data_IF_173880274236
#
_entry.id   IF_173880274236
#
_cell.length_a   1.000
_cell.length_b   1.000
_cell.length_c   1.000
_cell.angle_alpha   90.00
_cell.angle_beta   90.00
_cell.angle_gamma   90.00
#
_symmetry.space_group_name_H-M   'P 1'
#
loop_
_entity.id
_entity.type
_entity.pdbx_description
1 polymer ?
#
# COMPACT_ATOMS: atom_id res chain seq x y z
N UNK A 1 -17.07 -36.42 9.06
CA UNK A 1 -17.10 -34.88 8.77
C UNK A 1 -16.75 -34.16 10.02
N UNK A 2 -15.76 -33.35 9.80
CA UNK A 2 -15.23 -32.49 10.97
C UNK A 2 -14.64 -31.41 11.00
N UNK A 3 -14.98 -31.08 9.14
CA UNK A 3 -14.26 -29.77 9.51
C UNK A 3 -15.20 -28.27 9.85
N UNK A 4 -14.34 -27.38 10.57
CA UNK A 4 -15.14 -26.14 10.50
C UNK A 4 -14.93 -24.97 9.78
N UNK A 5 -16.03 -23.89 9.89
CA UNK A 5 -15.88 -23.01 8.70
C UNK A 5 -14.90 -21.99 9.18
N UNK A 6 -13.97 -21.81 7.85
CA UNK A 6 -12.87 -20.61 8.21
C UNK A 6 -13.59 -19.56 8.64
N UNK A 7 -12.37 -18.70 9.09
CA UNK A 7 -12.35 -17.32 9.97
C UNK A 7 -12.22 -16.29 8.08
N UNK A 8 -12.50 -15.48 8.40
CA UNK A 8 -11.69 -14.35 7.12
C UNK A 8 -10.28 -14.43 7.03
N UNK A 9 -9.71 -14.14 6.21
CA UNK A 9 -7.92 -14.46 6.25
C UNK A 9 -7.61 -15.73 6.47
N UNK A 10 -8.46 -17.13 6.90
CA UNK A 10 -7.98 -17.84 7.73
C UNK A 10 -6.65 -18.62 6.62
N UNK A 11 -7.09 -18.99 5.44
CA UNK A 11 -6.12 -19.70 4.49
C UNK A 11 -4.70 -19.15 4.15
N UNK A 12 -5.22 -17.70 4.30
CA UNK A 12 -3.84 -16.92 4.03
C UNK A 12 -2.76 -16.87 5.04
N UNK A 13 -3.54 -16.51 6.69
CA UNK A 13 -2.86 -16.65 7.50
C UNK A 13 -2.50 -17.71 7.46
N UNK A 14 -2.76 -19.30 7.65
CA UNK A 14 -2.27 -20.40 7.75
C UNK A 14 -1.06 -20.22 6.57
N UNK A 15 -1.11 -20.00 5.51
CA UNK A 15 -0.22 -19.86 4.38
C UNK A 15 1.17 -19.52 5.14
N UNK A 16 0.90 -18.15 5.64
CA UNK A 16 1.90 -17.19 6.49
C UNK A 16 2.68 -17.70 7.59
N UNK A 17 1.73 -18.28 8.43
CA UNK A 17 2.72 -19.20 9.57
C UNK A 17 2.97 -20.80 9.49
N UNK A 18 2.74 -20.88 8.40
CA UNK A 18 3.86 -22.13 7.62
C UNK A 18 4.73 -21.94 6.48
N UNK A 19 5.22 -20.55 6.47
CA UNK A 19 6.60 -20.53 5.97
C UNK A 19 6.33 -20.47 4.29
N UNK A 20 5.34 -20.59 3.89
CA UNK A 20 4.92 -20.90 2.20
C UNK A 20 4.49 -19.43 1.69
N UNK A 21 4.47 -18.21 2.57
CA UNK A 21 4.76 -16.98 2.14
C UNK A 21 4.88 -15.71 3.42
N UNK A 22 5.10 -15.20 2.63
CA UNK A 22 5.52 -13.51 3.55
C UNK A 22 4.59 -13.74 3.77
N UNK A 23 4.37 -12.10 5.20
CA UNK A 23 3.24 -10.86 4.98
C UNK A 23 3.17 -10.61 3.87
N UNK A 24 4.11 -9.83 3.11
CA UNK A 24 3.59 -9.37 2.55
C UNK A 24 3.16 -9.58 1.03
N UNK A 25 2.96 -10.79 0.35
CA UNK A 25 2.34 -12.17 -0.22
C UNK A 25 1.42 -12.09 0.40
N UNK A 26 0.78 -12.39 1.83
CA UNK A 26 -0.35 -12.82 2.15
C UNK A 26 -1.43 -11.38 1.66
N UNK A 27 -0.91 -9.99 2.60
CA UNK A 27 -1.56 -8.79 2.11
C UNK A 27 -1.68 -8.84 0.59
N UNK A 28 -0.74 -9.40 -0.68
CA UNK A 28 -1.27 -9.21 -1.31
C UNK A 28 -2.21 -10.16 -2.37
N UNK A 29 -2.50 -10.95 -1.54
CA UNK A 29 -3.83 -12.12 -2.29
C UNK A 29 -5.24 -10.76 -1.58
N UNK A 30 -5.11 -10.60 -0.64
CA UNK A 30 -6.32 -9.37 -0.52
C UNK A 30 -6.13 -8.09 -1.26
N UNK A 31 -5.47 -7.54 -1.48
CA UNK A 31 -4.99 -6.51 -2.44
C UNK A 31 -5.45 -6.94 -4.03
N UNK A 32 -4.83 -8.22 -4.59
CA UNK A 32 -5.65 -8.83 -6.15
C UNK A 32 -7.04 -8.95 -6.11
N UNK A 33 -7.52 -9.17 -4.76
CA UNK A 33 -9.19 -9.85 -5.17
C UNK A 33 -9.81 -8.29 -5.07
N UNK A 34 -9.20 -7.63 -4.07
CA UNK A 34 -10.38 -5.86 -4.20
C UNK A 34 -9.74 -5.13 -5.40
N UNK A 35 -8.70 -5.66 -5.99
CA UNK A 35 -8.18 -4.44 -7.15
C UNK A 35 -9.05 -3.86 -8.18
N UNK A 36 -9.10 -2.67 -7.89
CA UNK A 36 -10.48 -2.36 -9.18
C UNK A 36 -9.61 -1.31 -10.59
N UNK A 37 -8.39 -1.98 -10.70
CA UNK A 37 -7.84 -1.38 -12.42
C UNK A 37 -6.97 -2.38 -12.35
N UNK A 38 -6.26 -2.59 -13.68
CA UNK A 38 -5.39 -3.23 -14.61
C UNK A 38 -4.01 -3.42 -13.44
N UNK A 39 -3.86 -1.63 -13.36
CA UNK A 39 -2.71 -1.37 -12.81
C UNK A 39 -2.44 -2.11 -11.33
N UNK A 40 -3.70 -2.03 -10.40
CA UNK A 40 -3.32 -2.35 -8.78
C UNK A 40 -3.60 -3.30 -9.37
N UNK A 41 -4.28 -4.67 -9.92
CA UNK A 41 -4.20 -5.85 -9.64
C UNK A 41 -2.48 -6.30 -10.11
N UNK A 42 -2.05 -5.92 -11.22
CA UNK A 42 -0.26 -5.87 -11.84
C UNK A 42 0.51 -5.49 -10.62
N UNK A 43 0.42 -4.71 -9.81
CA UNK A 43 1.03 -4.46 -8.88
C UNK A 43 0.71 -5.33 -7.71
N UNK A 44 0.33 -5.90 -7.38
CA UNK A 44 -0.84 -6.89 -6.38
C UNK A 44 0.21 -8.22 -6.30
N UNK A 45 -0.40 -8.64 -8.06
CA UNK A 45 0.50 -9.40 -8.29
C UNK A 45 1.78 -9.85 -8.13
N UNK A 46 2.94 -8.73 -8.63
CA UNK A 46 4.07 -8.68 -8.19
C UNK A 46 4.89 -9.20 -7.12
N UNK A 47 3.63 -7.78 -6.03
CA UNK A 47 3.90 -8.24 -4.48
C UNK A 47 3.82 -9.78 -4.23
N UNK A 48 3.08 -10.59 -4.54
CA UNK A 48 2.24 -12.15 -4.45
C UNK A 48 2.89 -12.91 -5.33
N UNK A 49 4.21 -12.39 -6.10
CA UNK A 49 5.05 -13.54 -6.87
C UNK A 49 6.41 -13.28 -6.13
N UNK A 50 6.64 -12.34 -4.92
CA UNK A 50 7.88 -12.30 -4.09
C UNK A 50 8.72 -11.15 -4.42
N UNK A 51 8.71 -10.30 -5.36
CA UNK A 51 9.24 -9.32 -6.40
C UNK A 51 9.48 -8.23 -4.80
N UNK A 52 8.27 -8.12 -4.17
CA UNK A 52 8.28 -6.63 -3.21
C UNK A 52 9.31 -7.55 -2.21
N UNK A 53 9.29 -8.67 -2.32
CA UNK A 53 9.99 -9.53 -0.69
C UNK A 53 11.40 -9.26 -0.69
N UNK A 54 12.10 -9.34 -2.06
CA UNK A 54 12.78 -9.83 -2.49
C UNK A 54 13.83 -8.06 -2.20
N UNK A 55 13.16 -7.38 -2.97
CA UNK A 55 13.67 -5.90 -2.48
C UNK A 55 13.77 -5.76 -1.29
N UNK A 56 13.20 -6.54 -0.09
CA UNK A 56 13.19 -6.07 1.18
C UNK A 56 14.39 -7.11 1.75
N UNK A 57 14.27 -8.14 1.05
CA UNK A 57 15.51 -8.95 1.67
C UNK A 57 17.04 -8.65 1.12
N UNK A 58 16.97 -7.88 0.01
CA UNK A 58 18.61 -7.65 -0.47
C UNK A 58 19.15 -6.37 0.21
N UNK A 59 17.95 -5.37 0.99
CA UNK A 59 18.17 -4.31 2.17
C UNK A 59 18.70 -4.88 3.14
N UNK A 60 18.10 -6.07 3.96
CA UNK A 60 18.18 -6.71 5.14
C UNK A 60 19.40 -7.47 5.27
N UNK A 61 19.81 -8.03 4.17
CA UNK A 61 21.52 -8.46 3.81
C UNK A 61 22.21 -7.88 3.98
N UNK A 62 21.87 -6.28 3.43
CA UNK A 62 23.34 -5.61 2.85
C UNK A 62 23.42 -5.00 4.50
N UNK A 63 22.12 -4.91 4.82
CA UNK A 63 22.41 -4.07 6.18
C UNK A 63 23.04 -5.03 7.46
N UNK A 64 22.70 -6.29 7.03
CA UNK A 64 23.31 -7.27 8.39
C UNK A 64 24.85 -7.23 8.10
N UNK A 65 25.22 -7.44 6.81
CA UNK A 65 26.84 -7.66 6.48
C UNK A 65 27.41 -6.39 6.79
N UNK A 66 26.82 -4.85 6.50
CA UNK A 66 27.52 -3.86 7.24
C UNK A 66 27.37 -3.79 8.91
N UNK A 67 26.59 -4.69 9.59
CA UNK A 67 26.29 -4.62 11.24
C UNK A 67 27.56 -5.49 11.21
N UNK A 68 27.41 -6.48 10.80
CA UNK A 68 28.93 -7.43 11.11
C UNK A 68 29.99 -7.13 10.92
N UNK A 69 30.10 -6.04 9.73
CA UNK A 69 31.47 -5.73 9.81
C UNK A 69 31.82 -4.45 11.19
N UNK A 70 30.92 -3.62 11.46
CA UNK A 70 30.91 -2.89 12.06
C UNK A 70 31.52 -3.86 13.78
N UNK A 71 30.43 -4.81 13.97
CA UNK A 71 30.18 -5.22 15.25
C UNK A 71 32.05 -5.83 15.19
N UNK A 72 32.74 -6.43 13.72
CA UNK A 72 33.57 -7.02 14.22
C UNK A 72 34.90 -5.94 14.33
N UNK A 73 35.02 -5.00 13.69
CA UNK A 73 35.98 -3.40 14.24
C UNK A 73 35.72 -3.26 15.49
N UNK A 74 34.69 -3.11 16.44
CA UNK A 74 34.65 -2.92 17.76
C UNK A 74 35.34 -4.13 18.45
N UNK A 75 35.07 -5.17 18.14
CA UNK A 75 35.38 -6.61 19.24
C UNK A 75 36.61 -6.48 19.00
N UNK A 76 37.21 -6.66 17.99
CA UNK A 76 38.64 -6.77 16.97
C UNK A 76 39.72 -5.27 16.94
N UNK A 77 39.28 -4.23 17.79
CA UNK A 77 40.26 -3.06 17.68
C UNK A 77 41.78 -3.34 17.99
N UNK A 78 41.88 -4.15 18.97
CA UNK A 78 43.48 -4.51 19.06
C UNK A 78 44.15 -5.51 17.99
N UNK A 79 43.44 -6.27 17.19
CA UNK A 79 44.04 -7.01 16.13
C UNK A 79 44.37 -6.15 14.78
N UNK A 80 46.00 -6.77 14.25
CA UNK A 80 45.96 -6.23 13.43
C UNK A 80 45.11 -6.90 11.97
N UNK A 81 43.80 -6.50 11.68
CA UNK A 81 42.95 -7.24 10.66
C UNK A 81 42.69 -5.82 9.83
N UNK A 82 42.67 -6.13 8.79
CA UNK A 82 42.75 -4.59 7.46
C UNK A 82 40.70 -5.06 7.60
N UNK A 83 39.99 -3.90 8.49
CA UNK A 83 38.55 -3.96 8.33
C UNK A 83 38.58 -2.69 7.44
N UNK A 84 37.21 -2.42 7.11
CA UNK A 84 36.39 -1.12 6.12
C UNK A 84 36.92 -0.01 6.93
N UNK A 85 37.51 0.85 5.57
CA UNK A 85 37.84 2.43 6.34
C UNK A 85 36.43 2.96 6.62
N UNK A 86 36.52 3.83 7.55
CA UNK A 86 34.93 4.97 7.63
C UNK A 86 34.33 4.99 6.34
N UNK A 87 35.58 5.80 5.30
CA UNK A 87 34.58 5.96 4.19
C UNK A 87 33.82 4.87 3.21
N UNK A 88 34.59 3.68 3.33
CA UNK A 88 33.94 2.92 2.77
C UNK A 88 32.06 2.26 3.57
N UNK A 89 32.27 2.55 5.12
CA UNK A 89 31.88 2.69 5.37
C UNK A 89 29.96 3.36 4.96
N UNK A 90 30.55 4.35 5.12
CA UNK A 90 29.68 5.73 4.63
C UNK A 90 29.22 5.23 3.60
N UNK A 91 29.61 5.17 2.28
CA UNK A 91 29.78 5.10 0.88
C UNK A 91 28.29 3.84 1.36
N UNK A 92 28.78 2.71 1.65
CA UNK A 92 27.68 1.42 1.93
C UNK A 92 26.52 2.16 2.77
N UNK A 93 26.48 2.91 3.51
CA UNK A 93 25.15 3.44 4.27
C UNK A 93 24.49 4.44 3.06
N UNK A 94 25.22 5.10 2.35
CA UNK A 94 24.67 5.84 1.34
C UNK A 94 23.94 5.18 0.12
N UNK A 95 24.50 4.45 0.02
CA UNK A 95 23.91 3.18 -1.39
C UNK A 95 22.84 2.44 -0.45
N UNK A 96 22.70 2.08 0.46
CA UNK A 96 21.44 1.96 1.62
C UNK A 96 20.21 2.74 1.22
N UNK A 97 21.00 4.19 1.74
CA UNK A 97 19.49 4.97 1.75
C UNK A 97 19.26 5.20 0.54
N UNK A 98 19.88 5.54 -0.60
CA UNK A 98 19.57 5.51 -2.27
C UNK A 98 18.15 4.41 -2.51
N UNK A 99 19.13 3.35 -1.97
CA UNK A 99 17.65 1.92 -2.32
C UNK A 99 16.54 2.07 -1.65
N UNK A 100 16.40 2.53 -0.42
CA UNK A 100 15.38 2.53 0.48
C UNK A 100 14.92 3.43 -0.32
N UNK A 101 14.98 5.08 -0.77
CA UNK A 101 14.41 6.40 -1.44
C UNK A 101 13.75 5.89 -2.56
N UNK A 102 14.70 4.97 -3.18
CA UNK A 102 13.87 4.16 -4.56
C UNK A 102 13.16 3.75 -4.28
N UNK A 103 12.92 2.52 -3.75
CA UNK A 103 12.09 1.63 -2.75
C UNK A 103 10.83 2.63 -2.88
N UNK A 104 10.79 3.33 -1.66
CA UNK A 104 9.33 4.33 -1.03
C UNK A 104 8.92 4.94 -2.32
N UNK A 105 9.88 5.62 -3.36
CA UNK A 105 9.14 6.54 -4.43
C UNK A 105 8.34 5.67 -5.01
N UNK A 106 8.37 4.53 -5.37
CA UNK A 106 8.05 3.57 -6.53
C UNK A 106 6.85 2.53 -5.76
N UNK A 107 6.57 3.11 -4.28
CA UNK A 107 5.51 2.33 -3.59
C UNK A 107 4.56 3.56 -3.39
N UNK A 108 4.93 4.58 -3.45
CA UNK A 108 4.15 5.77 -3.28
C UNK A 108 3.09 5.73 -4.59
N UNK A 109 3.25 5.51 -6.05
CA UNK A 109 2.41 4.94 -7.08
C UNK A 109 1.36 3.99 -6.87
N UNK A 110 1.99 2.92 -6.30
CA UNK A 110 1.04 1.49 -5.57
C UNK A 110 -0.28 2.11 -4.26
N UNK A 111 0.37 2.57 -3.68
CA UNK A 111 -0.48 3.06 -2.82
C UNK A 111 -1.41 4.48 -2.89
N UNK A 112 -1.26 4.89 -4.11
CA UNK A 112 -2.46 6.09 -4.92
C UNK A 112 -3.21 5.04 -6.00
N UNK A 113 -2.75 4.19 -6.18
CA UNK A 113 -3.81 2.99 -7.48
C UNK A 113 -4.42 2.15 -6.24
N UNK A 114 -3.87 1.61 -5.16
CA UNK A 114 -4.48 0.98 -4.09
C UNK A 114 -5.44 1.83 -2.78
N UNK A 115 -5.59 3.22 -2.63
CA UNK A 115 -5.58 3.83 -1.86
C UNK A 115 -6.68 4.55 -2.76
N UNK A 116 -6.28 5.02 -3.45
CA UNK A 116 -7.01 6.31 -4.31
C UNK A 116 -6.74 7.24 -3.98
N UNK A 117 -7.46 8.39 -4.56
CA UNK A 117 -7.03 10.13 -4.57
C UNK A 117 -8.85 10.23 -4.25
N UNK A 118 -8.83 11.29 -2.92
CA UNK A 118 -9.83 11.72 -2.12
C UNK A 118 -10.13 12.70 -3.12
N UNK A 119 -10.96 13.16 -3.54
CA UNK A 119 -11.68 14.54 -4.52
C UNK A 119 -12.65 15.37 -4.06
N UNK A 120 -13.08 16.15 -3.78
CA UNK A 120 -13.34 17.46 -2.81
C UNK A 120 -14.46 18.50 -4.29
N UNK A 121 -15.56 17.85 -4.29
CA UNK A 121 -16.21 19.06 -5.33
C UNK A 121 -17.01 20.11 -4.61
N UNK A 122 -16.43 21.62 -5.02
CA UNK A 122 -16.62 22.18 -3.91
C UNK A 122 -17.44 23.76 -5.28
N UNK A 123 -18.58 24.17 -4.60
CA UNK A 123 -19.62 24.83 -5.77
C UNK A 123 -20.78 25.64 -5.24
N UNK A 124 -21.33 26.70 -5.30
CA UNK A 124 -22.95 26.99 -5.09
C UNK A 124 -23.53 25.77 -5.29
N UNK A 125 -24.78 26.16 -4.54
CA UNK A 125 -25.77 25.08 -5.18
C UNK A 125 -26.29 25.16 -6.40
N UNK A 126 -27.02 24.11 -7.08
CA UNK A 126 -27.60 23.99 -8.66
C UNK A 126 -26.32 24.67 -9.33
N UNK A 127 -25.25 24.29 -9.28
CA UNK A 127 -24.10 24.59 -10.30
C UNK A 127 -23.61 23.42 -11.10
N UNK A 128 -24.68 22.47 -11.10
CA UNK A 128 -24.17 20.97 -11.57
C UNK A 128 -23.41 20.00 -10.94
N UNK A 129 -23.06 20.27 -9.98
CA UNK A 129 -22.07 19.48 -8.90
C UNK A 129 -22.56 17.67 -8.82
N UNK A 130 -23.87 17.64 -8.79
CA UNK A 130 -24.45 15.99 -8.64
C UNK A 130 -24.70 15.69 -10.41
N UNK A 131 -24.83 16.49 -11.27
CA UNK A 131 -24.69 15.89 -12.68
C UNK A 131 -23.64 15.61 -13.18
N UNK A 132 -22.31 16.45 -12.77
CA UNK A 132 -20.98 16.14 -13.05
C UNK A 132 -20.40 15.01 -12.16
N UNK A 133 -20.80 14.93 -11.43
CA UNK A 133 -20.38 13.17 -10.67
C UNK A 133 -21.66 12.23 -10.80
N UNK A 134 -22.79 12.22 -11.61
CA UNK A 134 -23.22 11.58 -12.27
C UNK A 134 -23.17 11.09 -13.63
N UNK A 135 -22.44 12.13 -14.49
CA UNK A 135 -21.73 11.88 -15.17
C UNK A 135 -20.21 11.21 -15.46
N UNK A 136 -19.39 11.56 -14.29
CA UNK A 136 -18.46 11.18 -14.30
C UNK A 136 -18.17 9.29 -13.92
N UNK A 137 -19.44 9.24 -13.28
CA UNK A 137 -19.80 7.66 -12.45
C UNK A 137 -20.56 7.13 -13.74
N UNK A 138 -20.45 7.41 -14.71
CA UNK A 138 -20.67 6.72 -15.87
C UNK A 138 -21.08 5.47 -16.59
N UNK A 139 -20.87 4.64 -15.97
CA UNK A 139 -20.83 2.91 -16.10
C UNK A 139 -19.65 2.31 -16.75
N UNK A 140 -18.37 2.10 -15.45
CA UNK A 140 -17.95 1.02 -16.22
C UNK A 140 -17.51 -0.22 -14.73
N UNK A 141 -17.81 0.72 -13.70
CA UNK A 141 -17.82 0.06 -12.38
C UNK A 141 -17.90 0.52 -10.74
N UNK A 142 -19.16 1.08 -11.07
CA UNK A 142 -19.50 1.58 -9.54
C UNK A 142 -19.98 0.40 -8.82
N UNK A 143 -19.00 -0.35 -8.07
CA UNK A 143 -19.42 -0.92 -6.38
C UNK A 143 -20.08 -0.33 -5.79
N UNK A 144 -21.28 -0.11 -5.90
CA UNK A 144 -21.97 0.87 -4.58
C UNK A 144 -22.09 -0.21 -3.87
N UNK A 145 -21.19 -0.06 -2.52
CA UNK A 145 -21.52 -0.92 -1.62
C UNK A 145 -22.64 -0.19 -0.64
N UNK A 146 -23.83 -0.53 -0.70
CA UNK A 146 -25.14 -0.44 -0.02
C UNK A 146 -25.16 -0.98 1.22
N UNK A 147 -23.75 -0.67 2.34
CA UNK A 147 -23.79 -1.48 3.62
C UNK A 147 -24.30 -0.67 4.25
N UNK A 148 -25.75 -0.71 4.92
CA UNK A 148 -26.24 0.30 5.52
C UNK A 148 -25.38 0.34 7.59
N UNK A 149 -24.19 0.97 7.99
CA UNK A 149 -24.28 0.97 8.86
C UNK A 149 -23.05 1.42 9.58
N UNK A 150 -21.66 1.89 9.00
CA UNK A 150 -20.46 2.49 9.62
C UNK A 150 -20.41 3.61 9.48
N UNK A 151 -20.94 4.53 10.26
CA UNK A 151 -20.62 6.27 10.47
C UNK A 151 -20.97 7.36 9.25
N UNK A 152 -22.22 8.07 10.27
CA UNK A 152 -22.97 9.07 9.98
C UNK A 152 -22.02 9.84 9.23
N UNK A 153 -22.35 10.43 8.07
CA UNK A 153 -21.91 11.48 7.13
C UNK A 153 -21.03 11.93 6.27
N UNK A 154 -21.03 11.40 5.24
CA UNK A 154 -20.28 11.91 4.01
C UNK A 154 -20.94 10.72 2.93
N UNK A 155 -22.06 11.62 1.55
CA UNK A 155 -22.06 10.76 0.47
C UNK A 155 -20.19 10.65 -0.02
N UNK A 156 -20.20 8.99 0.19
CA UNK A 156 -18.90 9.28 -0.52
C UNK A 156 -19.32 8.18 -1.87
N UNK A 157 -18.79 8.63 -2.78
CA UNK A 157 -19.07 8.11 -4.31
C UNK A 157 -17.97 7.86 -4.53
N UNK A 158 -17.28 6.15 -4.75
CA UNK A 158 -16.62 5.48 -4.80
C UNK A 158 -16.54 5.08 -6.71
N UNK A 159 -15.61 6.21 -7.49
CA UNK A 159 -15.56 5.83 -8.73
C UNK A 159 -14.21 5.56 -9.21
N UNK A 160 -14.39 4.72 -10.59
CA UNK A 160 -13.12 4.78 -11.26
C UNK A 160 -12.72 5.55 -12.70
N UNK A 161 -11.42 6.13 -12.48
CA UNK A 161 -11.61 7.27 -13.86
C UNK A 161 -10.10 6.66 -14.34
N UNK A 162 -10.10 6.21 -15.23
CA UNK A 162 -8.89 5.40 -15.95
C UNK A 162 -7.85 4.42 -15.11
N UNK A 163 -8.40 3.74 -14.42
CA UNK A 163 -8.05 2.60 -13.38
C UNK A 163 -7.25 3.61 -12.14
N UNK A 164 -8.08 4.57 -11.53
CA UNK A 164 -7.51 4.98 -10.75
C UNK A 164 -8.94 5.43 -9.46
N UNK A 165 -9.16 4.66 -8.75
CA UNK A 165 -9.65 4.79 -7.58
C UNK A 165 -10.20 6.32 -7.16
N UNK A 166 -11.19 6.73 -6.98
CA UNK A 166 -11.34 8.52 -6.99
C UNK A 166 -12.71 8.21 -5.32
N UNK A 167 -12.42 8.63 -4.48
CA UNK A 167 -13.51 9.51 -3.50
C UNK A 167 -13.91 10.44 -3.54
N UNK A 168 -15.31 10.69 -3.96
CA UNK A 168 -15.50 12.04 -4.36
C UNK A 168 -16.61 12.53 -3.16
N UNK A 169 -16.41 13.30 -2.51
CA UNK A 169 -16.64 14.22 -0.97
C UNK A 169 -17.86 15.04 -1.88
N UNK A 170 -19.17 15.14 -2.01
CA UNK A 170 -20.13 15.94 -2.36
C UNK A 170 -20.36 17.77 -1.13
N UNK A 171 -19.83 17.99 -0.80
CA UNK A 171 -19.58 19.75 -0.09
C UNK A 171 -21.24 20.18 0.05
N UNK A 172 -22.27 19.57 -0.72
CA UNK A 172 -23.45 20.29 -0.53
C UNK A 172 -24.01 19.12 0.88
N UNK A 173 -23.79 18.45 1.07
CA UNK A 173 -24.19 17.47 1.46
C UNK A 173 -23.55 17.58 3.41
N UNK A 174 -22.62 17.86 3.30
CA UNK A 174 -21.82 18.56 4.32
C UNK A 174 -22.33 20.06 4.77
N UNK A 175 -22.94 20.63 4.41
CA UNK A 175 -23.81 21.58 5.13
C UNK A 175 -25.31 21.70 5.52
N UNK A 176 -25.59 20.54 5.30
CA UNK A 176 -26.73 19.96 5.66
C UNK A 176 -26.79 19.31 6.90
N UNK A 177 -25.71 18.89 8.02
CA UNK A 177 -25.32 18.16 8.94
C UNK A 177 -24.99 19.48 10.19
N UNK A 178 -25.21 20.90 9.72
CA UNK A 178 -24.66 21.79 10.73
C UNK A 178 -25.93 22.99 11.49
N UNK A 179 -27.32 22.18 10.68
CA UNK A 179 -28.53 22.58 11.55
C UNK A 179 -29.34 21.59 12.35
N UNK A 180 -28.57 21.69 13.53
CA UNK A 180 -29.08 21.16 14.79
C UNK A 180 -28.40 21.56 15.89
#
# INVERSE_FOLDING_TARGET
HGARLARPGEFSERAYLNDKIDLAQAEAIADLIESGSEQAAKAAFKSLTGEFSAHIHRLVERLIELRTYIEASLDFAEEEIDFLSDAEILDRIDRLNSSVEALLSQTRQGALLKEGMTVVFCGEPNVGKSSLLNALSGRDSAIVSSQPGTTRDIIREHIHLDGLPLHIIDTAGLRQSNDE
#
